data_IF_487262891378
#
_entry.id   IF_487262891378
#
_cell.length_a   1.000
_cell.length_b   1.000
_cell.length_c   1.000
_cell.angle_alpha   90.00
_cell.angle_beta   90.00
_cell.angle_gamma   90.00
#
_symmetry.space_group_name_H-M   'P 1'
#
loop_
_entity.id
_entity.type
_entity.pdbx_description
1 polymer ?
#
# COMPACT_ATOMS: atom_id res chain seq x y z
N UNK A 1 -0.65 -1.56 5.66
CA UNK A 1 0.20 -1.98 5.15
C UNK A 1 0.59 -1.39 3.24
N UNK A 2 -0.31 -1.18 2.97
CA UNK A 2 -0.60 -0.45 1.64
C UNK A 2 0.58 0.96 1.59
N UNK A 3 -0.46 1.57 2.70
CA UNK A 3 0.41 3.30 2.82
C UNK A 3 2.44 2.92 3.10
N UNK A 4 2.18 2.00 4.22
CA UNK A 4 4.00 2.07 4.05
C UNK A 4 4.40 1.57 2.98
N UNK A 5 3.66 0.44 2.23
CA UNK A 5 4.98 0.22 0.95
C UNK A 5 4.85 1.23 -0.38
N UNK A 6 4.00 2.32 -0.11
CA UNK A 6 4.30 3.14 -1.04
C UNK A 6 4.59 4.56 -0.55
N UNK A 7 5.03 4.57 0.85
CA UNK A 7 5.85 5.51 1.36
C UNK A 7 7.67 4.95 1.28
N UNK A 8 7.35 3.64 1.37
CA UNK A 8 8.96 2.62 0.92
C UNK A 8 8.96 2.46 -0.32
N UNK A 9 8.68 2.94 -1.65
CA UNK A 9 8.55 2.95 -3.02
C UNK A 9 8.48 1.68 -3.22
N UNK A 10 7.94 1.07 -3.03
CA UNK A 10 7.71 -0.74 -3.14
C UNK A 10 8.40 -2.01 -2.33
N UNK A 11 9.51 -1.08 -1.73
CA UNK A 11 10.98 -1.79 -0.92
C UNK A 11 9.68 -2.48 0.35
N UNK A 12 9.85 -3.99 0.35
CA UNK A 12 9.36 -4.69 0.82
C UNK A 12 9.74 -4.60 2.30
N UNK A 13 11.30 -4.65 2.70
CA UNK A 13 12.16 -4.76 3.61
C UNK A 13 11.90 -3.52 4.46
N UNK A 14 11.97 -2.29 3.82
CA UNK A 14 11.83 -0.90 4.34
C UNK A 14 10.48 -0.93 4.66
N UNK A 15 9.70 -1.58 4.51
CA UNK A 15 7.68 -1.45 4.54
C UNK A 15 7.94 -2.58 5.71
N UNK A 16 8.33 -3.43 5.91
CA UNK A 16 8.68 -4.71 7.22
C UNK A 16 9.25 -4.07 8.22
N UNK A 17 10.57 -3.21 8.19
CA UNK A 17 10.66 -2.42 9.21
C UNK A 17 10.15 -1.11 9.87
N UNK A 18 9.00 -0.57 8.97
CA UNK A 18 8.50 0.78 9.28
C UNK A 18 7.51 -0.21 10.01
N UNK A 19 7.02 -0.71 9.49
CA UNK A 19 5.57 -1.36 10.23
C UNK A 19 6.29 -2.85 11.77
N UNK A 20 7.22 -3.14 11.45
CA UNK A 20 7.57 -3.88 12.54
C UNK A 20 7.58 -5.85 12.68
N UNK A 21 7.32 -5.94 11.05
CA UNK A 21 6.46 -7.46 11.27
C UNK A 21 7.70 -7.77 10.25
N UNK A 22 7.85 -9.59 10.49
CA UNK A 22 8.83 -10.02 9.34
C UNK A 22 8.23 -9.63 7.89
N UNK A 23 9.68 -9.44 7.36
CA UNK A 23 9.05 -9.03 5.32
C UNK A 23 8.40 -9.83 4.46
N UNK A 24 8.00 -11.35 5.37
CA UNK A 24 7.31 -12.47 4.83
C UNK A 24 5.73 -11.93 5.11
N UNK A 25 5.90 -11.37 5.82
CA UNK A 25 4.06 -10.92 6.59
C UNK A 25 3.62 -9.64 5.19
N UNK A 26 4.99 -8.86 5.23
CA UNK A 26 4.56 -7.66 4.23
C UNK A 26 3.89 -8.45 2.98
N UNK A 27 4.92 -9.52 2.60
CA UNK A 27 4.66 -10.06 1.15
C UNK A 27 3.84 -10.65 1.04
N UNK A 28 3.01 -11.59 2.30
CA UNK A 28 1.41 -11.89 2.07
C UNK A 28 0.46 -10.83 2.16
N UNK A 29 0.60 -9.79 2.49
CA UNK A 29 -0.52 -9.07 2.90
C UNK A 29 -0.43 -8.04 1.56
N UNK A 30 0.65 -8.16 0.97
CA UNK A 30 0.73 -7.47 -0.78
C UNK A 30 0.14 -8.61 -2.00
N UNK A 31 0.39 -9.56 -1.44
CA UNK A 31 -0.49 -10.80 -2.43
C UNK A 31 -1.78 -10.79 -2.37
N UNK A 32 -2.51 -10.36 -0.62
CA UNK A 32 -3.87 -10.47 -0.98
C UNK A 32 -4.24 -8.89 -1.13
N UNK A 33 -3.49 -8.04 -1.32
CA UNK A 33 -3.79 -6.41 -1.67
C UNK A 33 -4.16 -6.50 -3.08
N UNK A 34 -3.42 -7.43 -4.22
CA UNK A 34 -3.06 -7.75 -5.54
C UNK A 34 -4.12 -8.45 -5.78
N UNK A 35 -4.79 -9.40 -4.67
CA UNK A 35 -6.56 -9.88 -5.35
C UNK A 35 -7.66 -9.26 -5.01
N UNK A 36 -7.59 -7.92 -4.43
CA UNK A 36 -8.30 -6.64 -4.65
C UNK A 36 -8.18 -5.46 -5.56
N UNK A 37 -6.99 -5.00 -6.13
CA UNK A 37 -6.33 -4.37 -6.74
C UNK A 37 -5.81 -4.84 -8.21
N UNK A 38 -5.41 -5.94 -8.21
CA UNK A 38 -4.63 -6.42 -9.84
C UNK A 38 -3.95 -5.72 -9.94
N UNK A 39 -3.83 -5.83 -11.21
CA UNK A 39 -2.25 -5.23 -11.93
C UNK A 39 -2.12 -3.57 -11.83
N UNK A 40 -3.34 -2.94 -10.91
CA UNK A 40 -3.48 -1.57 -10.22
C UNK A 40 -2.32 -1.68 -9.76
N UNK A 41 -1.69 -2.37 -8.95
CA UNK A 41 -0.33 -2.22 -7.83
C UNK A 41 0.80 -1.81 -8.65
N UNK A 42 0.82 -2.11 -10.02
CA UNK A 42 1.83 -2.49 -10.76
C UNK A 42 1.88 -1.17 -11.72
N UNK A 43 1.22 -0.21 -11.56
CA UNK A 43 0.90 0.66 -12.80
C UNK A 43 1.10 2.47 -11.63
N UNK A 44 2.27 2.91 -12.08
CA UNK A 44 2.81 3.65 -11.49
C UNK A 44 2.01 5.26 -11.00
N UNK A 45 0.91 5.08 -12.45
CA UNK A 45 -0.25 6.51 -11.85
C UNK A 45 -0.94 6.13 -10.85
N UNK A 46 -1.21 4.62 -11.09
CA UNK A 46 -2.48 4.37 -9.96
C UNK A 46 -1.94 4.05 -8.75
N UNK A 47 -0.48 3.43 -8.25
CA UNK A 47 0.10 4.01 -7.40
C UNK A 47 0.54 5.28 -6.44
N UNK A 48 0.46 6.33 -7.26
CA UNK A 48 0.29 7.81 -6.60
C UNK A 48 -1.03 8.23 -6.49
N UNK A 49 -1.71 7.92 -7.27
CA UNK A 49 -3.26 8.00 -6.65
C UNK A 49 -3.77 7.13 -5.20
N UNK A 50 -3.28 6.18 -5.36
CA UNK A 50 -3.56 5.55 -4.16
C UNK A 50 -2.68 5.69 -2.78
N UNK A 51 -1.79 6.61 -3.41
CA UNK A 51 -0.91 7.49 -2.11
C UNK A 51 -1.46 8.79 -1.69
N UNK A 52 -1.81 9.55 -2.13
CA UNK A 52 -2.69 10.74 -2.24
C UNK A 52 -4.21 10.19 -1.56
N UNK A 53 -4.87 9.70 -1.70
CA UNK A 53 -6.12 9.24 -1.63
C UNK A 53 -5.69 8.83 -0.02
N UNK A 54 -4.87 7.50 0.30
CA UNK A 54 -4.05 7.04 1.19
C UNK A 54 -4.02 8.37 2.71
N UNK A 55 -3.31 9.73 1.88
CA UNK A 55 -3.38 10.82 2.89
C UNK A 55 -4.31 11.53 3.13
N UNK A 56 -4.92 11.47 2.46
CA UNK A 56 -6.05 12.57 2.34
C UNK A 56 -7.06 11.93 3.32
N UNK A 57 -7.58 10.46 3.51
CA UNK A 57 -8.45 10.06 4.57
C UNK A 57 -9.27 9.87 3.84
N UNK A 58 -10.25 9.03 4.31
CA UNK A 58 -11.71 8.49 3.71
C UNK A 58 -12.29 9.96 3.35
N UNK A 59 -13.01 10.31 2.39
CA UNK A 59 -13.82 11.11 2.52
C UNK A 59 -14.60 11.64 3.63
N UNK A 60 -15.23 12.89 3.65
CA UNK A 60 -16.09 12.74 4.73
C UNK A 60 -17.39 12.55 4.52
N UNK A 61 -18.14 11.48 4.94
CA UNK A 61 -19.35 11.26 4.59
C UNK A 61 -20.26 12.29 4.58
N UNK A 62 -21.25 11.98 2.83
CA UNK A 62 -22.66 13.31 3.24
C UNK A 62 -23.20 13.36 3.87
N UNK A 63 -23.61 14.39 5.04
CA UNK A 63 -24.31 14.71 5.69
C UNK A 63 -25.60 13.96 5.73
#
# INVERSE_FOLDING_TARGET
TLRAWLDAHGDVTATAAALHVHPQTVRYRLAQLRDTFGDALDDPTTRLELAVALHAGPPEPPP
#
